data_IF_554159678977
#
_entry.id   IF_554159678977
#
_cell.length_a   1.000
_cell.length_b   1.000
_cell.length_c   1.000
_cell.angle_alpha   90.00
_cell.angle_beta   90.00
_cell.angle_gamma   90.00
#
_symmetry.space_group_name_H-M   'P 1'
#
loop_
_entity.id
_entity.type
_entity.pdbx_description
1 polymer ?
#
# COMPACT_ATOMS: atom_id res chain seq x y z
N UNK A 1 -10.20 12.99 10.94
CA UNK A 1 -9.91 12.56 9.31
C UNK A 1 -8.60 12.56 8.86
N UNK A 2 -7.89 14.04 8.65
CA UNK A 2 -6.45 13.91 7.99
C UNK A 2 -5.60 12.80 9.02
N UNK A 3 -5.63 13.65 10.26
CA UNK A 3 -4.98 12.64 11.92
C UNK A 3 -5.19 11.75 11.55
N UNK A 4 -6.06 10.72 11.11
CA UNK A 4 -6.48 9.28 11.29
C UNK A 4 -5.97 8.70 9.94
N UNK A 5 -5.99 9.08 8.66
CA UNK A 5 -5.42 9.20 7.41
C UNK A 5 -3.77 8.97 7.81
N UNK A 6 -3.18 9.84 8.22
CA UNK A 6 -1.32 10.00 8.34
C UNK A 6 -0.90 9.13 9.47
N UNK A 7 -1.93 8.78 10.07
CA UNK A 7 -1.88 7.41 11.18
C UNK A 7 -1.98 6.27 10.49
N UNK A 8 -2.87 5.94 9.70
CA UNK A 8 -2.75 4.90 8.66
C UNK A 8 -1.94 4.60 7.92
N UNK A 9 -1.05 5.89 7.45
CA UNK A 9 -0.07 5.80 6.34
C UNK A 9 1.10 5.26 6.81
N UNK A 10 1.28 5.60 8.21
CA UNK A 10 2.48 4.84 9.17
C UNK A 10 2.31 3.76 9.52
N UNK A 11 1.06 3.18 10.16
CA UNK A 11 1.46 1.93 9.94
C UNK A 11 1.41 1.45 9.44
N UNK A 12 1.06 1.70 7.95
CA UNK A 12 1.14 0.99 6.61
C UNK A 12 2.62 0.62 6.04
N UNK A 13 3.56 1.78 6.42
CA UNK A 13 4.96 1.73 6.32
C UNK A 13 5.50 1.04 7.11
N UNK A 14 4.89 1.30 8.48
CA UNK A 14 5.98 -0.03 9.38
C UNK A 14 5.51 -1.73 9.19
N UNK A 15 4.43 -1.44 8.79
CA UNK A 15 4.38 -2.79 8.40
C UNK A 15 5.42 -3.48 6.81
N UNK A 16 5.25 -2.56 5.82
CA UNK A 16 6.30 -3.18 4.68
C UNK A 16 7.61 -3.51 4.99
N UNK A 17 8.20 -2.97 6.01
CA UNK A 17 9.39 -3.62 6.60
C UNK A 17 9.27 -4.82 6.95
N UNK A 18 8.35 -5.45 7.15
CA UNK A 18 8.36 -6.85 7.62
C UNK A 18 8.02 -7.80 7.27
N UNK A 19 7.52 -7.74 5.84
CA UNK A 19 6.47 -8.02 4.59
C UNK A 19 7.80 -8.91 3.51
N UNK A 20 7.72 -9.90 3.05
CA UNK A 20 8.28 -10.89 2.38
C UNK A 20 8.67 -11.28 1.22
N UNK A 21 6.94 -11.27 1.04
CA UNK A 21 6.41 -12.00 -0.18
C UNK A 21 6.22 -10.50 -1.37
N UNK A 22 6.79 -11.10 -2.70
CA UNK A 22 6.33 -9.88 -3.27
C UNK A 22 4.83 -9.48 -3.65
N UNK A 23 4.39 -10.47 -3.68
CA UNK A 23 2.47 -10.24 -3.71
C UNK A 23 2.24 -9.35 -2.66
N UNK A 24 2.21 -9.27 -1.40
CA UNK A 24 2.18 -8.57 0.05
C UNK A 24 2.82 -7.14 -0.07
N UNK A 25 4.03 -6.92 -1.07
CA UNK A 25 4.88 -5.74 -0.65
C UNK A 25 3.44 -4.77 -2.10
N UNK A 26 2.90 -5.56 -2.91
CA UNK A 26 2.07 -5.04 -4.24
C UNK A 26 1.30 -4.43 -3.23
N UNK A 27 0.29 -5.50 -2.63
CA UNK A 27 -1.01 -5.32 -1.52
C UNK A 27 -0.97 -3.90 -0.75
N UNK A 28 0.00 -3.78 0.26
CA UNK A 28 0.44 -2.88 0.97
C UNK A 28 0.57 -1.45 0.54
N UNK A 29 1.39 -1.44 -1.03
CA UNK A 29 1.26 -0.23 -1.36
C UNK A 29 0.54 0.09 -2.10
N UNK A 30 -0.61 -0.61 -2.59
CA UNK A 30 -2.03 -0.19 -3.52
C UNK A 30 -2.54 0.50 -2.63
N UNK A 31 -2.64 -0.32 -1.27
CA UNK A 31 -3.52 0.52 0.09
C UNK A 31 -2.74 1.70 0.62
N UNK A 32 -1.67 1.93 0.65
CA UNK A 32 -0.79 2.75 0.84
C UNK A 32 -0.93 4.35 -0.34
N UNK A 33 -1.00 3.69 -1.21
CA UNK A 33 -1.32 4.96 -2.27
C UNK A 33 -3.17 5.40 -2.44
N UNK A 34 -4.05 4.45 -2.13
CA UNK A 34 -5.01 5.05 -1.96
C UNK A 34 -5.34 5.91 -0.91
N UNK A 35 -4.72 6.22 0.58
CA UNK A 35 -4.66 6.80 1.40
C UNK A 35 -4.12 7.69 1.00
N UNK A 36 -2.77 8.14 0.68
CA UNK A 36 -1.93 9.34 -0.22
C UNK A 36 -2.89 10.11 -0.88
N UNK A 37 -3.68 9.88 -1.54
CA UNK A 37 -4.13 10.23 -2.95
C UNK A 37 -5.17 10.77 -2.15
N UNK A 38 -6.15 10.30 -0.90
CA UNK A 38 -7.35 10.64 -0.10
C UNK A 38 -6.59 11.91 0.50
N UNK A 39 -5.53 12.01 1.12
CA UNK A 39 -4.91 13.03 1.85
C UNK A 39 -4.70 14.54 0.87
N UNK A 40 -4.29 13.60 -0.27
CA UNK A 40 -3.94 15.19 -1.49
C UNK A 40 -5.13 15.16 -1.66
N UNK A 41 -5.67 14.59 -1.60
CA UNK A 41 -7.35 15.28 -1.92
C UNK A 41 -7.81 16.38 -1.31
N UNK A 42 -7.46 16.35 0.58
CA UNK A 42 -7.82 17.36 1.58
C UNK A 42 -6.72 18.26 1.35
N UNK A 43 -5.92 18.15 0.99
CA UNK A 43 -5.04 18.76 0.87
C UNK A 43 -4.98 20.09 0.49
N UNK A 44 -5.55 19.75 -1.37
CA UNK A 44 -5.40 20.33 -2.35
C UNK A 44 -7.06 21.20 -2.57
N UNK A 45 -7.46 22.37 -2.91
CA UNK A 45 -8.37 22.44 -3.76
C UNK A 45 -9.52 22.03 -4.44
N UNK A 46 -8.47 21.76 -5.37
CA UNK A 46 -8.75 20.43 -6.56
C UNK A 46 -8.50 19.46 -6.58
N UNK A 47 -9.05 18.27 -7.02
CA UNK A 47 -8.64 16.82 -6.84
C UNK A 47 -7.85 16.63 -7.99
N UNK A 48 -7.15 17.25 -9.03
CA UNK A 48 -6.71 16.78 -10.14
C UNK A 48 -5.27 16.25 -10.12
N UNK A 49 -4.71 16.63 -8.47
CA UNK A 49 -3.16 15.95 -8.44
C UNK A 49 -3.86 15.10 -7.84
N UNK A 50 -4.67 14.72 -6.96
CA UNK A 50 -4.80 13.28 -6.37
C UNK A 50 -5.38 12.54 -6.96
N UNK A 51 -6.05 13.31 -8.88
CA UNK A 51 -6.88 11.75 -9.66
C UNK A 51 -5.37 11.41 -10.42
N UNK A 52 -4.33 12.35 -10.80
CA UNK A 52 -3.48 11.72 -11.60
C UNK A 52 -2.44 10.92 -11.16
N UNK A 53 -2.05 11.17 -9.50
CA UNK A 53 -1.37 10.71 -9.02
C UNK A 53 -1.79 8.53 -8.28
N UNK A 54 -3.41 8.88 -8.16
CA UNK A 54 -4.51 7.51 -8.00
C UNK A 54 -4.16 6.69 -9.51
N UNK A 55 -4.20 6.96 -10.47
CA UNK A 55 -4.36 6.57 -11.75
C UNK A 55 -2.90 5.98 -12.33
N UNK A 56 -1.69 6.95 -12.10
CA UNK A 56 -0.34 6.71 -12.58
C UNK A 56 -0.05 5.47 -11.76
N UNK A 57 -0.19 5.12 -10.13
CA UNK A 57 -0.03 4.44 -9.46
C UNK A 57 -0.48 2.89 -9.40
N UNK A 58 -2.15 3.15 -9.32
CA UNK A 58 -2.66 1.89 -9.56
C UNK A 58 -2.20 1.10 -11.22
N UNK A 59 -2.00 1.83 -12.18
CA UNK A 59 -1.47 1.38 -13.91
C UNK A 59 -0.02 0.77 -13.52
N UNK A 60 0.63 1.00 -12.13
CA UNK A 60 2.35 0.57 -11.98
C UNK A 60 1.96 -0.28 -11.60
N UNK A 61 1.22 -0.52 -10.52
CA UNK A 61 0.94 -1.73 -9.29
C UNK A 61 0.52 -2.81 -10.12
N UNK A 62 -0.96 -2.47 -10.86
CA UNK A 62 -1.46 -3.91 -11.59
C UNK A 62 -0.63 -4.63 -12.20
N UNK A 63 0.65 -3.88 -13.35
CA UNK A 63 1.84 -4.40 -13.71
C UNK A 63 2.41 -5.33 -13.34
N UNK A 64 2.95 -5.02 -12.08
CA UNK A 64 3.93 -5.63 -10.96
C UNK A 64 3.04 -6.91 -10.70
N UNK A 65 1.77 -6.49 -10.11
CA UNK A 65 0.95 -7.36 -9.80
C UNK A 65 1.27 -8.78 -10.79
N UNK A 66 0.58 -8.42 -12.25
CA UNK A 66 0.83 -9.42 -13.35
C UNK A 66 2.24 -10.25 -13.20
N UNK A 67 3.49 -9.63 -13.44
CA UNK A 67 4.78 -9.88 -13.73
C UNK A 67 4.96 -10.84 -12.27
N UNK A 68 4.42 -10.60 -11.18
CA UNK A 68 4.94 -11.81 -9.69
C UNK A 68 4.37 -12.19 -9.99
N UNK A 69 2.88 -12.65 -10.50
CA UNK A 69 2.20 -13.90 -10.45
C UNK A 69 2.04 -14.89 -11.84
N UNK A 70 3.35 -14.14 -12.29
CA UNK A 70 3.87 -15.03 -13.48
C UNK A 70 4.85 -15.41 -13.30
N UNK A 71 6.06 -15.11 -12.28
CA UNK A 71 7.29 -15.61 -11.92
C UNK A 71 7.67 -16.41 -10.70
N UNK A 72 6.40 -16.00 -10.07
CA UNK A 72 6.62 -16.50 -8.53
C UNK A 72 5.63 -17.93 -8.43
N UNK A 73 5.48 -19.20 -8.41
CA UNK A 73 4.93 -20.59 -7.95
C UNK A 73 3.75 -19.57 -6.71
N UNK A 74 2.92 -20.11 -6.63
CA UNK A 74 1.72 -19.62 -5.32
C UNK A 74 2.60 -20.54 -4.10
N UNK A 75 3.56 -20.05 -3.68
CA UNK A 75 4.13 -20.30 -2.16
C UNK A 75 3.06 -19.47 -1.13
N UNK A 76 2.93 -20.65 -0.57
CA UNK A 76 1.92 -20.48 0.53
C UNK A 76 1.91 -19.35 1.36
N UNK A 77 1.32 -18.50 1.32
CA UNK A 77 1.58 -17.20 2.06
C UNK A 77 1.82 -17.45 4.04
N UNK A 78 2.83 -17.42 4.03
CA UNK A 78 3.02 -17.10 5.86
C UNK A 78 2.76 -15.54 6.42
N UNK A 79 2.38 -15.68 7.41
CA UNK A 79 2.25 -14.85 7.84
C UNK A 79 3.55 -14.45 8.97
N UNK A 80 4.20 -13.36 9.34
CA UNK A 80 5.44 -13.53 10.34
C UNK A 80 4.86 -12.98 11.75
N UNK A 81 5.16 -13.07 12.42
CA UNK A 81 4.22 -13.45 14.16
C UNK A 81 5.02 -11.53 14.26
N UNK A 82 6.13 -11.46 13.73
CA UNK A 82 5.92 -9.99 14.09
C UNK A 82 5.27 -9.10 13.94
N UNK A 83 4.53 -9.19 12.51
CA UNK A 83 3.50 -8.03 11.81
C UNK A 83 2.48 -8.23 12.76
N UNK A 84 2.18 -9.17 13.77
CA UNK A 84 1.13 -9.38 14.48
C UNK A 84 1.52 -8.73 16.19
N UNK A 85 2.51 -8.83 15.99
CA UNK A 85 3.06 -7.51 17.57
C UNK A 85 2.60 -6.36 17.34
N UNK A 86 3.35 -6.01 15.70
CA UNK A 86 3.51 -4.55 15.22
C UNK A 86 1.87 -3.81 15.26
N UNK A 87 0.87 -4.51 14.87
CA UNK A 87 -0.13 -4.53 14.80
C UNK A 87 -0.94 -3.87 16.29
N UNK A 88 -0.16 -4.29 17.09
CA UNK A 88 -1.13 -4.18 18.61
C UNK A 88 -0.44 -3.34 19.21
N UNK A 89 0.42 -2.13 18.78
CA UNK A 89 1.04 -1.18 18.93
C UNK A 89 0.57 -0.45 18.16
#
# INVERSE_FOLDING_TARGET
MLIFFLLMNWMLSMIFLFLNHPLSFGFILLTQTIIISLELGIFNINYWFSYILFLIMIGGMLVLFIYMTSVASNEKFKISKKILILMFI
#
